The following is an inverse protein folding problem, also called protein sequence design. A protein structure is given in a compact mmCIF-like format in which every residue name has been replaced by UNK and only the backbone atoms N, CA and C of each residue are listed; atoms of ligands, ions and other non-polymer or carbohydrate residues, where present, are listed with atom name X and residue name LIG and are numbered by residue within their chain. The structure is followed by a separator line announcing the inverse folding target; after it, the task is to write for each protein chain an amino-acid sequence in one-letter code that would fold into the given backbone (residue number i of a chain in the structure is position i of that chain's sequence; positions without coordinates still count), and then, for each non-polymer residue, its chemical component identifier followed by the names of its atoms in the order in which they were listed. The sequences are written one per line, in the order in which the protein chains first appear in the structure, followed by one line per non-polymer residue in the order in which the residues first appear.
data_IF_743070398923
#
_entry.id   IF_743070398923
#
_cell.length_a   1.000
_cell.length_b   1.000
_cell.length_c   1.000
_cell.angle_alpha   90.00
_cell.angle_beta   90.00
_cell.angle_gamma   90.00
#
_symmetry.space_group_name_H-M   'P 1'
#
loop_
_entity.id
_entity.type
_entity.pdbx_description
1 polymer ?
#
# COMPACT_ATOMS: atom_id res chain seq x y z
N UNK A 1 -6.58 -11.87 0.93
CA UNK A 1 -7.21 -10.78 0.74
C UNK A 1 -6.25 -10.20 -0.29
N UNK A 2 -4.84 -9.66 -0.04
CA UNK A 2 -4.11 -8.76 -0.98
C UNK A 2 -3.04 -9.50 -1.86
N UNK A 3 -3.24 -11.07 -2.14
CA UNK A 3 -2.54 -11.56 -3.28
C UNK A 3 -1.40 -12.16 -3.14
N UNK A 4 -0.39 -11.81 -1.81
CA UNK A 4 0.73 -12.29 -1.16
C UNK A 4 0.80 -14.00 -0.78
N UNK A 5 -0.52 -14.80 -0.40
CA UNK A 5 -0.53 -15.50 0.40
C UNK A 5 -1.76 -15.54 1.42
N UNK A 6 -1.90 -16.66 2.28
CA UNK A 6 -2.62 -16.62 3.46
C UNK A 6 -1.67 -16.53 4.96
N UNK A 7 -2.39 -15.59 5.45
CA UNK A 7 -1.74 -15.21 6.82
C UNK A 7 -0.09 -14.51 6.77
N UNK A 8 0.08 -13.72 5.72
CA UNK A 8 1.30 -12.85 5.50
C UNK A 8 1.02 -11.60 6.35
N UNK A 9 2.09 -11.51 7.07
CA UNK A 9 2.13 -10.33 8.41
C UNK A 9 2.66 -9.11 7.17
N UNK A 10 2.25 -8.26 7.10
CA UNK A 10 2.40 -6.73 6.66
C UNK A 10 2.92 -5.72 7.83
N UNK A 11 3.83 -5.00 7.95
CA UNK A 11 4.51 -4.20 8.46
C UNK A 11 4.41 -2.54 7.86
N UNK A 12 4.38 -2.02 8.22
CA UNK A 12 4.49 -0.38 7.82
C UNK A 12 6.18 0.24 7.70
N UNK A 13 6.88 0.43 6.94
CA UNK A 13 7.88 0.79 6.99
C UNK A 13 7.85 2.52 7.25
N UNK A 14 8.93 2.74 8.67
CA UNK A 14 8.82 3.94 8.86
C UNK A 14 9.99 4.28 7.86
N UNK A 15 10.25 5.80 6.81
CA UNK A 15 11.18 6.39 6.13
C UNK A 15 11.36 5.64 5.33
N UNK A 16 10.74 4.25 4.84
CA UNK A 16 11.42 3.24 4.37
C UNK A 16 10.40 3.23 2.19
N UNK A 17 9.79 4.28 2.77
CA UNK A 17 8.19 4.35 0.94
C UNK A 17 7.67 3.29 0.77
N UNK A 18 7.34 2.20 1.70
CA UNK A 18 6.82 1.12 1.24
C UNK A 18 5.98 0.80 2.77
N UNK A 19 5.04 -0.20 2.00
CA UNK A 19 4.74 -1.69 3.09
C UNK A 19 5.80 -2.46 3.03
N UNK A 20 5.74 -3.68 4.70
CA UNK A 20 6.99 -4.34 4.32
C UNK A 20 5.69 -5.40 4.21
N UNK A 21 6.01 -7.10 3.39
CA UNK A 21 5.42 -8.06 3.66
C UNK A 21 6.48 -8.96 4.36
N UNK A 22 5.86 -9.91 4.82
CA UNK A 22 6.83 -11.22 5.17
C UNK A 22 6.69 -12.62 4.49
N UNK A 23 7.13 -12.70 3.03
CA UNK A 23 6.49 -13.27 2.04
C UNK A 23 7.40 -14.93 2.08
N UNK A 24 7.15 -16.22 2.46
CA UNK A 24 8.14 -17.23 3.01
C UNK A 24 9.01 -16.85 3.51
N UNK A 25 9.08 -16.11 4.78
CA UNK A 25 10.49 -16.04 5.05
C UNK A 25 11.56 -14.62 4.83
N UNK A 26 11.14 -14.33 3.83
CA UNK A 26 11.57 -13.43 2.92
C UNK A 26 11.12 -11.56 3.18
N UNK A 27 11.50 -10.48 3.58
CA UNK A 27 10.75 -9.41 3.08
C UNK A 27 10.40 -9.11 1.48
N UNK A 28 9.61 -8.56 1.31
CA UNK A 28 9.82 -7.66 0.18
C UNK A 28 8.52 -6.39 0.56
N UNK A 29 9.50 -5.25 -0.38
CA UNK A 29 8.65 -4.02 -0.08
C UNK A 29 7.71 -4.06 -1.20
N UNK A 30 6.96 -3.48 -0.71
CA UNK A 30 6.01 -2.72 -1.85
C UNK A 30 5.72 -1.16 -1.66
N UNK A 31 6.75 -0.84 -2.72
CA UNK A 31 6.98 0.84 -2.41
C UNK A 31 6.66 1.26 -3.48
N UNK A 32 5.72 2.70 -2.86
CA UNK A 32 5.58 3.81 -3.37
C UNK A 32 6.20 4.50 -4.06
N UNK A 33 6.80 4.57 -5.60
CA UNK A 33 7.69 5.35 -6.20
C UNK A 33 7.65 7.39 -5.81
N UNK A 34 5.91 7.30 -6.16
CA UNK A 34 5.77 8.56 -6.07
C UNK A 34 3.80 8.88 -5.71
N UNK A 35 3.76 10.18 -4.94
CA UNK A 35 4.42 11.01 -4.92
C UNK A 35 5.81 10.43 -3.93
N UNK A 36 6.93 11.10 -3.75
CA UNK A 36 7.94 10.83 -3.14
C UNK A 36 7.88 11.03 -1.32
N UNK A 37 8.28 10.45 -0.23
CA UNK A 37 8.45 10.44 0.90
C UNK A 37 6.94 9.44 1.30
N UNK A 38 6.32 9.40 0.74
CA UNK A 38 5.35 7.98 0.79
C UNK A 38 5.77 7.59 2.66
N UNK A 39 4.57 8.21 3.55
CA UNK A 39 4.75 7.42 4.54
C UNK A 39 3.68 6.93 5.46
N UNK A 40 3.34 5.64 5.66
CA UNK A 40 2.08 4.67 5.68
C UNK A 40 2.01 4.48 7.56
N UNK A 41 1.43 4.60 7.91
CA UNK A 41 1.11 4.87 9.70
C UNK A 41 -0.35 3.73 9.74
N UNK A 42 -1.09 3.57 8.65
CA UNK A 42 -1.80 2.36 8.83
C UNK A 42 -2.05 1.73 7.53
N UNK A 43 -2.81 0.67 7.82
CA UNK A 43 -3.21 -0.55 6.39
C UNK A 43 -4.62 -0.75 7.23
N UNK A 44 -5.61 -1.17 6.09
CA UNK A 44 -6.60 -2.07 5.48
C UNK A 44 -6.74 -2.62 4.65
N UNK A 45 -7.02 -4.11 4.69
CA UNK A 45 -7.35 -5.20 3.65
C UNK A 45 -8.88 -4.80 3.49
N UNK A 46 -9.51 -4.02 2.05
CA UNK A 46 -10.82 -4.22 1.76
C UNK A 46 -11.07 -5.15 0.81
N UNK A 47 -12.21 -5.83 0.76
CA UNK A 47 -12.74 -6.36 -0.46
C UNK A 47 -14.34 -5.61 -0.87
N UNK A 48 -14.10 -4.60 -2.30
CA UNK A 48 -15.02 -3.90 -2.68
C UNK A 48 -15.70 -4.33 -3.58
N UNK A 49 -15.36 -5.63 -4.07
CA UNK A 49 -16.26 -6.95 -4.82
C UNK A 49 -15.64 -7.92 -4.73
N UNK A 50 -16.97 -8.73 -4.24
CA UNK A 50 -15.96 -10.63 -4.25
C UNK A 50 -15.95 -11.06 -5.41
N UNK A 51 -16.83 -10.58 -6.30
CA UNK A 51 -16.86 -11.41 -7.72
C UNK A 51 -15.68 -10.85 -8.53
N UNK A 52 -15.41 -9.80 -8.46
CA UNK A 52 -14.41 -8.84 -9.10
C UNK A 52 -12.78 -9.64 -9.50
N UNK A 53 -12.92 -10.92 -8.63
CA UNK A 53 -11.46 -11.38 -8.05
C UNK A 53 -10.30 -10.82 -7.64
N UNK A 54 -9.06 -10.43 -8.47
CA UNK A 54 -7.91 -9.89 -8.01
C UNK A 54 -8.26 -8.29 -7.92
N UNK A 55 -9.19 -7.71 -9.03
CA UNK A 55 -9.40 -6.21 -8.82
C UNK A 55 -10.45 -5.80 -8.19
N UNK A 56 -11.51 -6.77 -7.56
CA UNK A 56 -12.24 -6.29 -6.23
C UNK A 56 -11.45 -6.22 -5.03
N UNK A 57 -10.46 -6.20 -4.88
CA UNK A 57 -9.83 -6.90 -3.22
C UNK A 57 -8.52 -5.69 -3.70
N UNK A 58 -7.74 -5.23 -2.41
CA UNK A 58 -6.83 -3.99 -2.14
C UNK A 58 -6.61 -4.22 -0.82
N UNK A 59 -5.75 -3.64 -0.44
CA UNK A 59 -4.86 -2.58 0.75
C UNK A 59 -4.69 -1.43 0.52
N UNK A 60 -5.33 -0.95 1.61
CA UNK A 60 -5.51 0.53 1.56
C UNK A 60 -4.26 0.96 2.51
N UNK A 61 -3.70 2.07 2.14
CA UNK A 61 -3.09 2.36 3.42
C UNK A 61 -3.00 4.05 2.97
N UNK A 62 -2.64 4.69 4.33
CA UNK A 62 -2.65 6.58 4.55
C UNK A 62 -1.18 6.94 4.16
N UNK A 63 -1.48 8.03 3.51
CA UNK A 63 -0.11 8.66 3.43
C UNK A 63 0.00 9.97 4.44
N UNK A 64 0.57 9.31 5.37
CA UNK A 64 -0.15 9.98 6.61
C UNK A 64 1.22 10.92 7.00
N UNK A 65 1.99 11.64 6.05
CA UNK A 65 3.13 12.56 6.37
C UNK A 65 2.78 13.63 7.71
N UNK A 66 2.93 13.96 8.48
CA UNK A 66 3.09 14.82 9.56
C UNK A 66 2.86 16.17 9.09
N UNK A 67 3.64 16.65 7.83
CA UNK A 67 3.55 17.89 7.79
C UNK A 67 3.80 18.25 6.18
N UNK A 68 2.35 17.51 5.50
CA UNK A 68 1.73 17.23 3.97
C UNK A 68 2.01 18.66 3.45
N UNK A 69 1.91 19.75 4.17
CA UNK A 69 2.67 21.31 3.45
C UNK A 69 4.20 20.97 2.75
N UNK A 70 5.22 20.62 3.37
CA UNK A 70 6.18 19.85 3.21
C UNK A 70 6.72 19.52 1.92
N UNK A 71 5.38 18.41 1.12
CA UNK A 71 5.82 17.91 0.04
C UNK A 71 5.25 18.32 -1.14
N UNK A 72 6.14 17.78 -2.23
CA UNK A 72 5.31 18.11 -3.30
C UNK A 72 4.42 18.77 -3.47
N UNK A 73 3.13 20.13 -4.07
CA UNK A 73 1.79 20.57 -3.87
C UNK A 73 2.02 21.74 -2.82
N UNK A 74 3.04 21.70 -1.76
CA UNK A 74 3.08 22.93 -0.75
C UNK A 74 1.86 23.03 0.17
N UNK A 75 1.83 24.04 0.30
CA UNK A 75 0.46 24.95 1.32
C UNK A 75 -0.67 24.32 0.84
N UNK A 76 -1.54 23.46 1.34
CA UNK A 76 -2.98 23.42 1.09
C UNK A 76 -2.88 21.41 0.63
N UNK A 77 -2.24 21.09 0.71
CA UNK A 77 -1.56 19.57 0.34
C UNK A 77 -1.96 19.23 1.60
N UNK A 78 -3.01 18.12 0.95
CA UNK A 78 -3.97 17.07 2.04
C UNK A 78 -3.82 15.65 2.13
N UNK A 79 -3.77 15.00 3.04
CA UNK A 79 -3.59 13.61 3.46
C UNK A 79 -4.28 12.27 1.97
N UNK A 80 -3.32 11.82 1.89
CA UNK A 80 -4.16 10.37 0.51
C UNK A 80 -3.84 9.36 1.40
N UNK A 81 -5.07 8.13 0.66
CA UNK A 81 -4.84 7.47 0.74
C UNK A 81 -4.22 6.47 -0.69
N UNK A 82 -3.76 5.64 -0.14
CA UNK A 82 -2.96 5.04 -1.58
C UNK A 82 -4.14 3.25 -1.67
N UNK A 83 -3.95 3.03 -2.51
CA UNK A 83 -4.66 1.73 -3.02
C UNK A 83 -3.51 0.74 -3.75
N UNK A 84 -3.33 -0.71 -2.76
CA UNK A 84 -2.23 -1.07 -3.54
C UNK A 84 -3.22 -2.39 -4.09
N UNK A 85 -2.99 -2.48 -5.27
CA UNK A 85 -3.25 -3.83 -6.09
C UNK A 85 -2.33 -4.49 -6.57
N UNK A 86 -2.43 -6.23 -6.54
CA UNK A 86 -1.41 -6.98 -6.89
C UNK A 86 -2.21 -8.41 -7.67
N UNK A 87 -1.55 -8.43 -8.49
CA UNK A 87 -2.23 -9.42 -9.76
C UNK A 87 -1.61 -10.86 -9.08
N UNK A 88 -2.30 -11.67 -9.53
CA UNK A 88 -2.11 -13.17 -9.11
C UNK A 88 -1.07 -13.61 -9.83
N UNK A 89 -0.77 -13.37 -10.87
CA UNK A 89 0.38 -13.38 -12.26
C UNK A 89 -0.13 -12.60 -12.92
N UNK A 90 1.69 -12.42 -13.83
CA UNK A 90 1.87 -11.11 -14.69
C UNK A 90 0.66 -10.67 -15.84
N UNK A 91 0.13 -11.77 -16.34
CA UNK A 91 -0.61 -11.93 -17.76
C UNK A 91 -2.27 -11.35 -16.75
N UNK A 92 -2.71 -11.37 -15.36
CA UNK A 92 -4.01 -11.23 -15.31
C UNK A 92 -4.25 -9.64 -15.43
N UNK A 93 -6.17 -10.13 -15.98
CA UNK A 93 -6.57 -8.70 -16.96
C UNK A 93 -7.44 -8.23 -16.37
#
# INVERSE_FOLDING_TARGET
TFGLGRNVPLATGNANESLIALVNGTFVNLRVPYPMGFYAKWMDGRIDDPNAGWKGKGLWSTYATRTPFHVEGGKGTTSKVVKFQLRPDPLAR
#
